data_IF_310867164508
#
_entry.id   IF_310867164508
#
_cell.length_a   1.000
_cell.length_b   1.000
_cell.length_c   1.000
_cell.angle_alpha   90.00
_cell.angle_beta   90.00
_cell.angle_gamma   90.00
#
_symmetry.space_group_name_H-M   'P 1'
#
loop_
_entity.id
_entity.type
_entity.pdbx_description
1 polymer ?
#
# COMPACT_ATOMS: atom_id res chain seq x y z
N UNK A 1 -10.96 -24.24 27.49
CA UNK A 1 -10.41 -23.67 26.52
C UNK A 1 -10.01 -22.44 26.62
N UNK A 2 -8.93 -22.12 25.93
CA UNK A 2 -7.51 -21.47 26.00
C UNK A 2 -7.52 -20.48 24.72
N UNK A 3 -7.63 -19.46 25.10
CA UNK A 3 -7.58 -17.95 24.00
C UNK A 3 -6.08 -17.72 23.66
N UNK A 4 -5.58 -18.26 22.48
CA UNK A 4 -4.24 -17.73 22.09
C UNK A 4 -4.33 -16.41 21.72
N UNK A 5 -3.81 -16.05 22.18
CA UNK A 5 -3.79 -14.57 22.46
C UNK A 5 -2.48 -14.36 20.99
N UNK A 6 -2.17 -13.86 20.57
CA UNK A 6 -1.28 -13.60 19.53
C UNK A 6 -0.55 -12.40 19.57
N UNK A 7 0.23 -11.93 20.43
CA UNK A 7 1.38 -11.55 20.89
C UNK A 7 2.35 -11.50 19.69
N UNK A 8 1.62 -10.61 19.63
CA UNK A 8 3.27 -10.22 17.92
C UNK A 8 4.15 -9.58 18.80
N UNK A 9 5.31 -10.42 19.25
CA UNK A 9 6.62 -9.96 19.62
C UNK A 9 7.42 -8.50 18.95
N UNK A 10 7.23 -7.64 19.22
CA UNK A 10 7.56 -6.84 19.07
C UNK A 10 9.38 -6.84 19.44
N UNK A 11 10.15 -7.97 18.76
CA UNK A 11 11.59 -7.77 19.32
C UNK A 11 12.12 -7.36 18.01
N UNK A 12 12.94 -6.51 18.47
CA UNK A 12 14.12 -5.56 18.11
C UNK A 12 13.57 -4.04 17.05
N UNK A 13 12.96 -3.17 18.09
CA UNK A 13 13.50 -1.80 18.52
C UNK A 13 14.79 -1.98 18.57
N UNK A 14 15.71 -1.62 17.79
CA UNK A 14 17.27 -1.33 18.33
C UNK A 14 17.00 0.21 18.45
N UNK A 15 17.12 0.55 19.80
CA UNK A 15 17.65 2.21 20.25
C UNK A 15 18.97 1.93 19.50
N UNK A 16 19.35 2.42 18.22
CA UNK A 16 20.25 3.29 17.65
C UNK A 16 20.88 4.34 18.42
N UNK A 17 22.48 3.67 18.77
CA UNK A 17 23.14 4.74 19.56
C UNK A 17 22.67 6.28 18.40
N UNK A 18 22.73 7.23 19.63
CA UNK A 18 22.16 8.34 19.15
C UNK A 18 23.67 9.11 18.38
N UNK A 19 24.30 8.43 17.84
CA UNK A 19 25.16 8.97 16.65
C UNK A 19 25.02 8.83 14.87
N UNK A 20 23.85 8.35 14.91
CA UNK A 20 23.36 7.29 13.58
C UNK A 20 22.25 8.76 12.95
N UNK A 21 22.90 10.13 12.37
CA UNK A 21 21.97 10.79 11.70
C UNK A 21 21.24 10.17 10.90
N UNK A 22 20.09 9.56 10.58
CA UNK A 22 19.68 9.45 9.61
C UNK A 22 19.16 10.51 8.93
N UNK A 23 20.08 10.55 7.67
CA UNK A 23 20.17 11.42 6.69
C UNK A 23 18.98 11.27 5.54
N UNK A 24 18.07 10.35 5.76
CA UNK A 24 17.09 9.80 4.54
C UNK A 24 15.69 10.40 5.42
N UNK A 25 16.02 11.02 6.33
CA UNK A 25 14.58 11.41 7.62
C UNK A 25 13.91 12.81 6.75
N UNK A 26 12.67 12.13 5.99
CA UNK A 26 12.17 13.50 5.33
C UNK A 26 10.57 13.39 6.45
N UNK A 27 9.81 14.45 5.96
CA UNK A 27 8.50 14.53 6.57
C UNK A 27 7.73 13.85 5.90
N UNK A 28 7.21 12.89 5.40
CA UNK A 28 5.63 12.07 5.07
C UNK A 28 4.87 12.97 5.70
N UNK A 29 3.76 12.13 5.47
CA UNK A 29 2.46 12.42 6.10
C UNK A 29 2.49 11.74 7.50
N UNK A 30 3.16 10.10 7.67
CA UNK A 30 3.18 9.79 9.31
C UNK A 30 4.71 8.84 8.96
N UNK A 31 5.10 8.50 8.03
CA UNK A 31 6.37 7.77 7.51
C UNK A 31 7.17 9.03 8.08
N UNK A 32 8.31 8.94 8.25
CA UNK A 32 9.75 9.82 8.37
C UNK A 32 10.86 9.34 7.54
N UNK A 33 11.10 8.18 7.24
CA UNK A 33 12.17 6.90 6.23
C UNK A 33 11.31 5.99 5.72
N UNK A 34 11.96 5.60 4.79
CA UNK A 34 12.05 4.29 4.42
C UNK A 34 12.81 3.22 4.76
N UNK A 35 12.41 2.19 5.64
CA UNK A 35 12.63 1.55 6.30
C UNK A 35 12.86 0.45 4.97
N UNK A 36 14.07 -0.72 5.12
CA UNK A 36 14.59 -1.35 4.53
C UNK A 36 12.94 -2.48 3.91
N UNK A 37 12.96 -3.08 3.30
CA UNK A 37 11.79 -4.31 2.69
C UNK A 37 12.08 -5.46 2.98
N UNK A 38 11.33 -6.73 3.62
CA UNK A 38 12.00 -7.98 3.63
C UNK A 38 12.17 -8.48 3.11
N UNK A 39 12.33 -8.37 1.90
CA UNK A 39 13.18 -8.78 0.48
C UNK A 39 14.33 -8.72 -0.07
N UNK A 40 14.96 -7.27 0.49
CA UNK A 40 16.14 -6.89 0.46
C UNK A 40 17.19 -7.49 1.40
N UNK A 41 18.19 -8.22 0.42
CA UNK A 41 18.89 -8.85 0.51
C UNK A 41 20.22 -7.83 1.58
N UNK A 42 20.56 -6.35 1.08
CA UNK A 42 21.50 -5.87 1.27
C UNK A 42 20.68 -4.29 2.16
N UNK A 43 21.32 -4.03 2.95
CA UNK A 43 20.46 -2.81 4.03
C UNK A 43 22.13 -1.43 3.52
N UNK A 44 21.16 -0.50 3.20
CA UNK A 44 22.04 0.72 2.90
C UNK A 44 22.13 1.49 4.25
N UNK A 45 23.24 2.03 5.00
CA UNK A 45 23.58 2.42 5.88
C UNK A 45 24.09 3.97 5.80
N UNK A 46 23.85 5.72 5.86
CA UNK A 46 24.25 6.42 5.79
C UNK A 46 24.80 6.23 7.12
N UNK A 47 26.11 6.60 6.57
CA UNK A 47 27.36 7.20 7.35
C UNK A 47 28.05 8.15 7.46
N UNK A 48 27.53 9.13 8.80
CA UNK A 48 28.29 10.79 8.85
C UNK A 48 29.88 10.48 8.88
N UNK A 49 30.42 10.91 7.71
CA UNK A 49 31.88 11.02 7.49
C UNK A 49 32.18 12.47 8.29
N UNK A 50 31.27 13.62 8.52
CA UNK A 50 32.10 14.75 9.09
C UNK A 50 32.10 15.71 7.81
N UNK A 51 31.86 15.50 6.33
CA UNK A 51 32.10 16.33 5.55
C UNK A 51 30.44 17.03 4.92
N UNK A 52 29.64 16.27 5.46
CA UNK A 52 28.16 16.77 5.05
C UNK A 52 27.77 17.78 5.39
N UNK A 53 27.24 18.56 4.66
CA UNK A 53 26.16 19.98 5.17
C UNK A 53 24.72 19.68 4.97
N UNK A 54 24.70 19.14 6.02
CA UNK A 54 22.87 18.82 6.24
C UNK A 54 22.24 19.81 5.61
N UNK A 55 22.19 19.48 4.04
CA UNK A 55 20.44 20.16 3.14
C UNK A 55 19.53 19.92 3.65
N UNK A 56 18.56 20.99 3.84
CA UNK A 56 17.45 20.74 4.26
C UNK A 56 16.42 19.96 2.71
N UNK A 57 16.36 18.68 3.06
CA UNK A 57 15.97 17.68 2.25
C UNK A 57 14.25 18.37 1.54
N UNK A 58 14.38 18.33 0.20
CA UNK A 58 13.15 18.71 -0.66
C UNK A 58 12.05 18.33 0.07
N UNK A 59 10.65 18.77 0.48
CA UNK A 59 9.23 18.22 0.79
C UNK A 59 9.63 17.10 -0.11
N UNK A 60 8.92 16.18 0.45
CA UNK A 60 8.73 14.47 -0.44
C UNK A 60 7.12 14.72 -1.41
N UNK A 61 7.20 14.69 -2.53
CA UNK A 61 6.47 14.73 -3.38
C UNK A 61 5.40 13.19 -3.75
N UNK A 62 4.63 13.01 -3.93
CA UNK A 62 3.15 12.05 -4.58
C UNK A 62 3.53 11.67 -5.73
N UNK A 63 4.14 10.76 -5.87
CA UNK A 63 4.95 10.11 -7.27
C UNK A 63 3.56 8.81 -7.92
N UNK A 64 2.52 9.32 -8.78
CA UNK A 64 1.34 8.11 -9.41
C UNK A 64 1.78 7.52 -10.71
N UNK A 65 2.30 6.12 -10.62
CA UNK A 65 2.55 5.70 -11.79
C UNK A 65 0.92 4.57 -11.90
N UNK A 66 0.92 4.28 -13.42
CA UNK A 66 -0.03 3.74 -14.00
C UNK A 66 0.61 2.11 -14.01
N UNK A 67 -0.53 1.62 -13.75
CA UNK A 67 -0.37 -0.25 -14.13
C UNK A 67 -2.11 -0.41 -14.46
N UNK A 68 -2.04 -1.52 -15.64
CA UNK A 68 -2.41 -2.20 -16.29
C UNK A 68 -3.05 -3.66 -15.71
N UNK A 69 -4.23 -3.81 -14.96
CA UNK A 69 -4.15 -4.97 -14.36
C UNK A 69 -4.63 -6.00 -15.25
N UNK A 70 -3.88 -6.88 -15.20
CA UNK A 70 -4.85 -8.04 -15.58
C UNK A 70 -6.43 -8.70 -14.64
N UNK A 71 -6.46 -8.45 -13.85
CA UNK A 71 -7.56 -9.43 -13.20
C UNK A 71 -7.30 -8.08 -12.33
N UNK A 72 -8.92 -7.82 -11.91
CA UNK A 72 -9.23 -6.79 -10.44
C UNK A 72 -9.53 -7.79 -9.38
N UNK A 73 -10.50 -8.19 -9.32
CA UNK A 73 -10.99 -9.15 -8.13
C UNK A 73 -9.83 -10.31 -7.81
N UNK A 74 -9.23 -9.75 -6.92
CA UNK A 74 -8.48 -10.99 -5.88
C UNK A 74 -9.38 -12.13 -5.02
N UNK A 75 -8.91 -12.96 -4.87
CA UNK A 75 -9.23 -13.85 -4.05
C UNK A 75 -8.82 -14.02 -3.11
N UNK A 76 -9.41 -14.39 -1.48
CA UNK A 76 -8.94 -14.66 -0.31
C UNK A 76 -9.03 -16.19 0.24
N UNK A 77 -8.22 -16.65 0.90
CA UNK A 77 -8.96 -17.97 1.21
C UNK A 77 -7.95 -17.86 2.81
N UNK A 78 -8.56 -16.66 3.37
CA UNK A 78 -8.25 -16.80 5.09
C UNK A 78 -9.63 -16.86 5.59
N UNK A 79 -9.27 -17.67 6.56
CA UNK A 79 -10.49 -18.25 7.51
C UNK A 79 -11.49 -17.03 8.31
N UNK A 80 -10.32 -16.14 9.01
CA UNK A 80 -10.59 -15.04 9.52
C UNK A 80 -11.64 -13.97 9.17
N UNK A 81 -11.57 -13.77 7.60
CA UNK A 81 -12.36 -13.14 6.59
C UNK A 81 -13.54 -13.37 6.39
N UNK A 82 -14.97 -12.58 6.71
CA UNK A 82 -16.12 -12.85 6.19
C UNK A 82 -16.34 -12.72 4.62
N UNK A 83 -15.41 -12.67 4.05
CA UNK A 83 -15.28 -12.03 2.54
C UNK A 83 -14.22 -12.99 1.44
N UNK A 84 -14.50 -13.23 0.69
CA UNK A 84 -13.41 -14.38 -0.04
C UNK A 84 -12.85 -13.34 -1.42
N UNK A 85 -13.38 -12.01 -1.42
CA UNK A 85 -13.06 -11.55 -2.73
C UNK A 85 -12.59 -10.03 -2.04
N UNK A 86 -11.79 -9.21 -3.19
CA UNK A 86 -11.43 -7.54 -2.79
C UNK A 86 -11.30 -7.07 -3.89
N UNK A 87 -11.33 -5.88 -4.45
CA UNK A 87 -11.10 -4.95 -5.13
C UNK A 87 -9.92 -4.08 -4.63
N UNK A 88 -8.84 -4.07 -5.04
CA UNK A 88 -8.21 -2.43 -4.72
C UNK A 88 -7.88 -1.47 -6.18
N UNK A 89 -8.59 -0.38 -6.29
CA UNK A 89 -8.07 0.15 -7.26
C UNK A 89 -6.79 1.31 -7.71
N UNK A 90 -6.31 0.87 -6.64
CA UNK A 90 -4.95 1.43 -5.89
C UNK A 90 -4.12 0.46 -5.62
N UNK A 91 -2.74 0.84 -4.91
CA UNK A 91 -1.46 0.81 -4.64
C UNK A 91 -1.23 1.40 -3.85
N UNK A 92 -0.70 1.44 -2.45
CA UNK A 92 -0.43 2.44 -1.50
C UNK A 92 -1.42 3.94 -0.97
N UNK A 93 -1.06 4.32 -0.34
CA UNK A 93 -2.34 4.96 -0.06
C UNK A 93 -1.73 6.45 0.72
N UNK A 94 -1.98 7.90 0.13
CA UNK A 94 -1.29 8.75 0.63
C UNK A 94 -2.15 9.86 1.75
N UNK A 95 -3.06 8.86 2.37
CA UNK A 95 -3.48 9.12 4.22
C UNK A 95 -2.49 8.94 4.56
N UNK A 96 -1.81 7.80 4.81
CA UNK A 96 -0.35 7.71 5.30
C UNK A 96 -0.53 7.50 6.80
N UNK A 97 -1.66 7.14 7.24
CA UNK A 97 -2.14 6.48 8.53
C UNK A 97 -0.60 5.56 8.95
N UNK A 98 -0.29 5.83 10.29
CA UNK A 98 0.92 4.89 10.56
C UNK A 98 0.60 3.82 11.07
N UNK A 99 -0.83 3.28 11.54
CA UNK A 99 -1.13 2.29 11.97
C UNK A 99 -1.76 0.94 10.76
N UNK A 100 -1.73 1.27 9.43
CA UNK A 100 -2.51 1.13 8.73
C UNK A 100 -1.47 -0.52 7.97
N UNK A 101 -2.27 -1.42 8.74
CA UNK A 101 -1.90 -3.30 8.31
C UNK A 101 -0.90 -3.26 6.52
N UNK A 102 -1.87 -2.61 5.97
CA UNK A 102 -1.88 -2.10 4.29
C UNK A 102 -0.24 -2.40 3.65
N UNK A 103 0.53 -1.17 4.73
CA UNK A 103 1.59 -0.92 4.16
C UNK A 103 2.65 -1.80 3.94
N UNK A 104 3.00 -3.19 4.56
CA UNK A 104 3.86 -4.36 3.77
C UNK A 104 3.56 -4.72 2.95
N UNK A 105 2.49 -4.31 2.45
CA UNK A 105 1.93 -5.09 0.67
C UNK A 105 3.00 -3.99 -0.25
N UNK A 106 3.46 -3.09 -0.10
CA UNK A 106 4.55 -2.32 -1.30
C UNK A 106 5.89 -3.18 -0.94
N UNK A 107 6.15 -3.98 0.01
CA UNK A 107 7.07 -5.19 -0.40
C UNK A 107 6.95 -5.56 -1.37
N UNK A 108 6.31 -6.23 -2.09
CA UNK A 108 6.06 -7.30 -2.82
C UNK A 108 6.11 -6.30 -4.53
N UNK A 109 6.23 -5.11 -4.09
CA UNK A 109 6.40 -3.99 -5.33
C UNK A 109 8.08 -3.25 -5.41
N UNK A 110 8.95 -3.85 -4.56
CA UNK A 110 9.98 -3.79 -4.10
C UNK A 110 10.18 -2.24 -3.30
N UNK A 111 9.17 -1.78 -3.18
CA UNK A 111 9.30 -0.52 -2.36
C UNK A 111 8.96 -0.84 -0.76
N UNK A 112 9.50 0.44 -0.05
CA UNK A 112 9.45 0.65 1.27
C UNK A 112 8.06 0.75 2.05
N UNK A 113 7.78 -0.04 2.82
CA UNK A 113 6.41 0.61 3.75
C UNK A 113 6.53 1.36 4.54
N UNK A 114 7.23 2.49 4.43
CA UNK A 114 7.57 3.48 4.87
C UNK A 114 6.61 4.98 4.33
N UNK A 115 7.85 5.68 3.56
CA UNK A 115 7.60 6.80 2.60
C UNK A 115 6.86 6.35 1.38
N UNK A 116 7.54 5.34 0.79
CA UNK A 116 7.15 4.86 -0.04
C UNK A 116 5.55 4.34 -0.55
N UNK A 117 4.97 4.07 0.60
CA UNK A 117 3.88 3.04 0.91
C UNK A 117 2.65 4.38 0.42
N UNK A 118 3.64 5.80 0.99
CA UNK A 118 2.74 7.43 1.15
C UNK A 118 3.01 8.04 -0.03
N UNK A 119 3.87 7.77 -0.87
CA UNK A 119 4.22 9.25 -1.94
C UNK A 119 4.39 8.19 -3.43
N UNK A 120 4.84 6.97 -2.90
CA UNK A 120 4.84 5.97 -4.86
C UNK A 120 4.05 5.11 -4.60
N UNK A 121 2.68 5.84 -5.54
CA UNK A 121 1.63 5.37 -5.52
C UNK A 121 1.12 4.90 -6.88
N UNK A 122 0.05 3.48 -7.09
CA UNK A 122 -0.05 3.02 -8.46
C UNK A 122 -1.49 3.14 -8.84
N UNK A 123 -1.90 3.71 -9.72
CA UNK A 123 -3.07 3.78 -10.03
C UNK A 123 -3.32 3.16 -11.26
N UNK A 124 -5.03 2.11 -11.10
CA UNK A 124 -5.46 1.11 -11.97
C UNK A 124 -6.56 1.68 -12.77
N UNK A 125 -6.26 2.60 -13.99
CA UNK A 125 -7.66 3.31 -14.70
C UNK A 125 -7.69 2.43 -15.72
N UNK A 126 -7.80 1.55 -15.81
CA UNK A 126 -7.99 0.44 -16.56
C UNK A 126 -9.00 -0.59 -15.65
N UNK A 127 -8.90 -0.72 -14.36
CA UNK A 127 -9.39 -1.55 -13.58
C UNK A 127 -11.24 -1.41 -13.72
N UNK A 128 -11.87 -0.48 -13.86
CA UNK A 128 -13.13 -0.86 -14.25
C UNK A 128 -13.61 -1.74 -15.73
N UNK A 129 -12.83 -1.72 -16.43
CA UNK A 129 -13.10 -2.08 -17.72
C UNK A 129 -12.67 -3.47 -17.87
N UNK A 130 -11.57 -3.91 -16.71
CA UNK A 130 -11.02 -5.63 -16.75
C UNK A 130 -12.43 -6.25 -15.89
N UNK A 131 -12.71 -5.12 -14.33
CA UNK A 131 -13.82 -5.70 -13.71
C UNK A 131 -15.26 -6.40 -14.25
N UNK A 132 -15.21 -5.24 -15.60
CA UNK A 132 -16.87 -5.62 -16.39
C UNK A 132 -16.29 -6.70 -17.00
N UNK A 133 -15.33 -7.26 -17.35
CA UNK A 133 -15.04 -8.43 -18.38
C UNK A 133 -14.81 -9.61 -17.39
N UNK A 134 -14.59 -9.29 -16.47
CA UNK A 134 -14.29 -10.81 -15.34
C UNK A 134 -15.77 -11.11 -14.66
N UNK A 135 -16.97 -10.01 -14.74
CA UNK A 135 -18.26 -10.11 -14.00
C UNK A 135 -18.97 -10.70 -14.99
N UNK A 136 -18.79 -10.13 -16.25
CA UNK A 136 -19.17 -10.66 -17.93
C UNK A 136 -19.29 -12.33 -18.23
N UNK A 137 -18.59 -13.04 -17.31
CA UNK A 137 -17.75 -14.11 -17.57
C UNK A 137 -18.58 -15.05 -16.82
N UNK A 138 -19.46 -16.54 -18.08
CA UNK A 138 -20.22 -17.11 -17.89
C UNK A 138 -20.06 -18.22 -16.20
N UNK A 139 -18.86 -17.91 -16.08
CA UNK A 139 -18.51 -18.67 -14.80
C UNK A 139 -17.69 -18.04 -13.54
N UNK A 140 -19.03 -16.90 -13.60
CA UNK A 140 -19.06 -16.18 -12.89
C UNK A 140 -19.98 -16.12 -11.50
N UNK A 141 -19.46 -16.50 -10.43
CA UNK A 141 -20.46 -16.58 -9.15
C UNK A 141 -20.89 -15.67 -8.06
N UNK A 142 -21.91 -14.92 -8.35
CA UNK A 142 -21.71 -13.87 -7.85
C UNK A 142 -21.43 -13.68 -6.11
N UNK A 143 -20.66 -12.93 -5.44
CA UNK A 143 -20.28 -12.65 -3.92
C UNK A 143 -19.96 -11.96 -3.41
N UNK A 144 -20.02 -11.78 -2.05
CA UNK A 144 -19.58 -10.14 -1.76
C UNK A 144 -18.10 -10.04 -1.84
N UNK A 145 -18.20 -8.80 -2.23
CA UNK A 145 -16.53 -7.96 -2.85
C UNK A 145 -16.57 -6.94 -1.49
N UNK A 146 -15.18 -7.39 -1.09
CA UNK A 146 -14.46 -6.06 -0.09
C UNK A 146 -13.70 -5.19 -1.04
N UNK A 147 -14.50 -3.76 -0.50
CA UNK A 147 -13.56 -2.71 -1.87
C UNK A 147 -12.65 -2.01 -0.59
N UNK A 148 -10.72 -1.81 -1.36
CA UNK A 148 -10.27 -0.94 -0.28
C UNK A 148 -9.20 -1.90 0.86
N UNK A 149 -9.20 -2.91 0.48
CA UNK A 149 -8.70 -3.98 1.55
C UNK A 149 -6.92 -3.68 1.69
N UNK A 150 -6.72 -3.07 0.73
CA UNK A 150 -4.92 -2.54 1.01
C UNK A 150 -4.63 -1.10 0.46
N UNK A 151 -5.38 -0.65 0.43
CA UNK A 151 -5.56 1.00 -0.12
C UNK A 151 -6.93 1.73 0.26
N UNK A 152 -7.12 2.90 0.92
CA UNK A 152 -8.16 3.86 0.73
C UNK A 152 -8.60 3.96 -0.90
N UNK A 153 -9.90 3.63 -1.22
CA UNK A 153 -10.58 3.91 -2.46
C UNK A 153 -11.06 5.40 -2.70
N UNK A 154 -11.01 6.15 -1.73
CA UNK A 154 -10.92 7.63 -1.49
C UNK A 154 -9.89 8.21 -1.38
N UNK A 155 -8.55 7.87 -1.80
CA UNK A 155 -7.81 8.54 -1.19
C UNK A 155 -7.64 9.55 -2.36
N UNK A 156 -6.89 11.12 -1.92
CA UNK A 156 -6.70 12.00 -2.78
C UNK A 156 -6.01 11.98 -3.89
N UNK A 157 -5.89 11.19 -4.10
CA UNK A 157 -5.42 10.62 -6.20
C UNK A 157 -7.02 10.66 -6.80
N UNK A 158 -8.23 9.95 -6.09
CA UNK A 158 -8.97 9.20 -6.38
C UNK A 158 -10.00 10.53 -7.45
N UNK A 159 -9.88 12.24 -6.79
CA UNK A 159 -10.28 13.06 -7.69
C UNK A 159 -9.84 13.35 -8.73
N UNK A 160 -9.00 12.94 -9.07
CA UNK A 160 -8.21 13.07 -10.42
C UNK A 160 -8.43 12.10 -11.26
N UNK A 161 -8.28 10.48 -11.01
CA UNK A 161 -8.48 9.30 -10.95
C UNK A 161 -9.88 8.92 -11.54
N UNK A 162 -10.76 8.97 -10.69
CA UNK A 162 -11.86 8.51 -11.13
C UNK A 162 -12.27 7.22 -10.91
N UNK A 163 -11.35 6.71 -10.23
CA UNK A 163 -11.61 5.00 -10.75
C UNK A 163 -12.75 4.29 -9.73
N UNK A 164 -12.49 4.68 -8.74
CA UNK A 164 -13.65 4.10 -7.78
C UNK A 164 -14.78 4.01 -8.63
N UNK A 165 -15.22 5.25 -8.84
CA UNK A 165 -16.51 5.80 -9.33
C UNK A 165 -16.61 4.90 -10.70
N UNK A 166 -15.64 4.56 -11.52
CA UNK A 166 -16.16 3.74 -12.60
C UNK A 166 -16.64 2.48 -11.97
N UNK A 167 -15.58 2.21 -11.26
CA UNK A 167 -15.27 0.56 -10.33
C UNK A 167 -17.24 0.52 -10.12
N UNK A 168 -18.08 1.61 -9.42
CA UNK A 168 -19.09 1.31 -8.50
C UNK A 168 -20.31 1.36 -9.54
N UNK A 169 -19.95 2.33 -11.02
CA UNK A 169 -21.07 2.10 -12.02
C UNK A 169 -20.96 0.29 -12.95
N UNK A 170 -19.75 -0.17 -12.57
CA UNK A 170 -19.63 -1.37 -13.27
C UNK A 170 -20.48 -2.25 -12.27
N UNK A 171 -20.19 -2.17 -11.59
CA UNK A 171 -20.73 -2.91 -10.41
C UNK A 171 -22.56 -3.06 -10.10
N UNK A 172 -23.01 -1.78 -10.60
CA UNK A 172 -24.36 -1.35 -10.44
C UNK A 172 -24.72 -2.26 -11.74
N UNK A 173 -24.00 -2.13 -13.10
CA UNK A 173 -24.78 -2.40 -14.38
C UNK A 173 -24.50 -3.89 -14.10
N UNK A 174 -24.12 -4.95 -13.15
CA UNK A 174 -23.84 -5.95 -13.27
C UNK A 174 -24.74 -6.64 -11.85
N UNK A 175 -25.81 -5.78 -10.94
CA UNK A 175 -26.22 -6.40 -10.00
C UNK A 175 -27.51 -6.84 -10.03
#
# INVERSE_FOLDING_TARGET
LPYVLCLFYFTDMNCGDSSEIDKQRRKGRAASSNPANRFETTHRVAVDDGWDIIEDLPPVRTHVSVETPRKVITRNTSPDLSFDRSINPYRGCEHGCIYCFARPSHAFLGLSPGLDFETRLIARPKAPAVLERELANVRYVPKVIAIGTNTDPYQPIERDHGIMRRILQVLQAHN
#
